data_IF_708510049603
#
_entry.id   IF_708510049603
#
_cell.length_a   1.000
_cell.length_b   1.000
_cell.length_c   1.000
_cell.angle_alpha   90.00
_cell.angle_beta   90.00
_cell.angle_gamma   90.00
#
_symmetry.space_group_name_H-M   'P 1'
#
loop_
_entity.id
_entity.type
_entity.pdbx_description
1 polymer ?
#
# COMPACT_ATOMS: atom_id res chain seq x y z
N UNK A 1 -3.15 -9.07 -5.79
CA UNK A 1 -1.86 -9.55 -5.65
C UNK A 1 -1.33 -8.28 -4.36
N UNK A 2 -1.40 -6.93 -4.64
CA UNK A 2 -1.07 -6.09 -3.72
C UNK A 2 -2.15 -6.13 -2.51
N UNK A 3 -3.32 -6.26 -2.40
CA UNK A 3 -4.27 -6.62 -1.51
C UNK A 3 -4.30 -7.69 -0.47
N UNK A 4 -3.77 -8.90 -1.46
CA UNK A 4 -3.14 -10.17 -0.36
C UNK A 4 -2.47 -9.99 0.11
N UNK A 5 -0.68 -8.97 -0.25
CA UNK A 5 0.50 -9.11 0.25
C UNK A 5 0.22 -8.22 1.88
N UNK A 6 -0.80 -7.35 1.48
CA UNK A 6 -1.44 -6.18 2.55
C UNK A 6 -1.61 -6.90 3.46
N UNK A 7 -2.53 -8.05 2.67
CA UNK A 7 -3.30 -9.07 4.19
C UNK A 7 -2.72 -9.65 4.91
N UNK A 8 -1.21 -10.25 4.06
CA UNK A 8 -0.39 -10.72 4.70
C UNK A 8 0.50 -10.34 5.94
N UNK A 9 0.89 -9.01 5.52
CA UNK A 9 1.38 -8.41 6.33
C UNK A 9 1.04 -7.56 7.63
N UNK A 10 -0.56 -7.22 7.33
CA UNK A 10 -1.72 -6.98 8.27
C UNK A 10 -1.35 -8.21 9.38
N UNK A 11 -1.58 -9.67 8.67
CA UNK A 11 -1.39 -10.68 9.90
C UNK A 11 -0.54 -10.51 10.44
N UNK A 12 0.66 -10.73 9.76
CA UNK A 12 1.93 -10.59 10.80
C UNK A 12 2.03 -9.34 11.82
N UNK A 13 1.29 -8.26 11.33
CA UNK A 13 1.86 -7.21 12.35
C UNK A 13 0.82 -6.94 13.66
N UNK A 14 -0.71 -7.56 12.96
CA UNK A 14 -1.38 -7.95 14.66
C UNK A 14 -1.16 -9.20 15.03
N UNK A 15 -0.62 -10.38 14.46
CA UNK A 15 0.20 -11.45 15.57
C UNK A 15 1.36 -10.71 16.33
N UNK A 16 2.17 -9.98 16.17
CA UNK A 16 3.16 -9.52 16.29
C UNK A 16 2.96 -8.44 18.24
N UNK A 17 1.95 -7.33 17.59
CA UNK A 17 1.25 -6.43 18.06
C UNK A 17 0.39 -7.47 19.43
N UNK A 18 -0.13 -8.29 19.43
CA UNK A 18 -1.08 -9.00 20.17
C UNK A 18 -0.26 -9.67 21.51
N UNK A 19 1.24 -10.40 20.88
CA UNK A 19 2.49 -10.85 21.68
C UNK A 19 2.65 -10.02 22.44
N UNK A 20 3.35 -8.94 21.80
CA UNK A 20 3.90 -7.84 23.22
C UNK A 20 2.76 -7.40 23.59
N UNK A 21 1.83 -7.20 23.99
CA UNK A 21 0.84 -6.27 24.71
C UNK A 21 0.48 -7.72 25.05
N UNK A 22 -0.14 -8.78 25.16
CA UNK A 22 -0.09 -9.68 26.03
C UNK A 22 0.87 -9.97 26.80
N UNK A 23 2.10 -9.79 26.27
CA UNK A 23 3.54 -9.83 27.15
C UNK A 23 3.34 -9.08 28.27
N UNK A 24 3.54 -7.59 27.94
CA UNK A 24 2.78 -6.35 29.18
C UNK A 24 2.29 -6.41 29.31
N UNK A 25 0.83 -6.97 29.35
CA UNK A 25 -0.37 -6.92 30.18
C UNK A 25 0.16 -7.95 31.38
N UNK A 26 0.63 -8.98 30.96
CA UNK A 26 1.50 -10.01 31.72
C UNK A 26 2.02 -9.77 32.88
N UNK A 27 3.12 -8.82 32.78
CA UNK A 27 4.03 -8.27 33.09
C UNK A 27 3.41 -7.29 34.04
N UNK A 28 2.93 -6.37 33.97
CA UNK A 28 2.00 -5.35 34.63
C UNK A 28 1.19 -6.14 35.90
N UNK A 29 0.74 -7.10 35.24
CA UNK A 29 -0.34 -7.73 36.23
C UNK A 29 0.20 -8.83 37.31
N UNK A 30 2.00 -8.97 37.13
CA UNK A 30 2.68 -10.06 38.17
C UNK A 30 3.01 -9.25 39.49
N UNK A 31 3.01 -9.41 40.22
CA UNK A 31 3.58 -9.35 41.33
C UNK A 31 4.87 -9.78 42.08
N UNK A 32 5.22 -11.06 41.28
CA UNK A 32 6.20 -11.71 41.89
C UNK A 32 7.90 -10.70 41.47
N UNK A 33 8.49 -10.96 42.32
CA UNK A 33 9.64 -10.08 42.53
C UNK A 33 10.91 -10.80 41.65
N UNK A 34 11.82 -10.58 40.64
CA UNK A 34 12.95 -11.48 40.72
C UNK A 34 14.19 -10.00 40.19
N UNK A 35 15.03 -9.99 41.59
CA UNK A 35 16.03 -9.12 41.39
C UNK A 35 17.21 -9.63 40.50
N UNK A 36 17.52 -10.90 40.26
CA UNK A 36 18.66 -11.77 40.59
C UNK A 36 19.01 -11.86 38.62
N UNK A 37 17.78 -12.23 38.05
CA UNK A 37 18.04 -11.81 36.33
C UNK A 37 19.06 -10.63 36.14
N UNK A 38 20.56 -10.68 36.08
CA UNK A 38 21.07 -10.29 35.50
C UNK A 38 21.60 -10.42 33.87
N UNK A 39 21.71 -11.73 33.28
CA UNK A 39 21.87 -11.71 31.80
C UNK A 39 20.78 -12.60 31.19
N UNK A 40 20.64 -12.88 30.14
CA UNK A 40 19.41 -13.73 29.76
C UNK A 40 20.16 -14.35 28.58
N UNK A 41 21.43 -14.44 27.71
CA UNK A 41 21.70 -14.83 26.90
C UNK A 41 20.98 -15.43 25.69
N UNK A 42 20.01 -16.47 26.41
CA UNK A 42 19.18 -17.55 25.19
C UNK A 42 18.42 -16.82 24.92
N UNK A 43 17.70 -16.32 25.64
CA UNK A 43 16.35 -15.04 25.25
C UNK A 43 16.41 -14.37 24.35
N UNK A 44 17.92 -13.56 24.49
CA UNK A 44 18.66 -12.85 23.70
C UNK A 44 18.66 -13.11 22.35
N UNK A 45 19.14 -14.16 22.04
CA UNK A 45 19.41 -14.71 21.02
C UNK A 45 17.68 -15.37 20.28
N UNK A 46 16.96 -15.61 20.91
CA UNK A 46 15.91 -16.12 20.71
C UNK A 46 14.99 -14.78 19.71
N UNK A 47 14.76 -13.50 20.31
CA UNK A 47 14.10 -12.55 20.44
C UNK A 47 14.99 -11.30 19.08
N UNK A 48 16.12 -12.04 18.65
CA UNK A 48 17.25 -11.59 17.75
C UNK A 48 16.56 -12.22 16.34
N UNK A 49 16.68 -13.64 16.20
CA UNK A 49 16.46 -14.39 15.23
C UNK A 49 15.34 -14.45 14.97
N UNK A 50 14.25 -14.35 15.73
CA UNK A 50 12.59 -14.62 15.33
C UNK A 50 12.40 -13.19 14.82
N UNK A 51 11.89 -12.47 14.87
CA UNK A 51 11.92 -10.89 14.14
C UNK A 51 12.50 -10.70 13.00
N UNK A 52 14.32 -11.20 12.75
CA UNK A 52 14.76 -11.35 11.55
C UNK A 52 14.04 -12.60 10.65
N UNK A 53 14.13 -13.41 10.62
CA UNK A 53 12.27 -14.54 10.32
C UNK A 53 11.41 -14.20 9.67
N UNK A 54 10.71 -13.39 10.69
CA UNK A 54 9.63 -12.53 10.16
C UNK A 54 9.85 -11.66 9.26
N UNK A 55 10.52 -10.28 9.46
CA UNK A 55 11.55 -9.75 8.71
C UNK A 55 11.56 -10.32 6.77
N UNK A 56 12.18 -11.71 6.63
CA UNK A 56 12.61 -12.55 5.63
C UNK A 56 11.23 -13.03 4.83
N UNK A 57 9.86 -13.52 5.97
CA UNK A 57 8.94 -13.93 5.02
C UNK A 57 8.20 -12.81 4.44
N UNK A 58 8.20 -11.61 4.91
CA UNK A 58 7.76 -10.54 4.55
C UNK A 58 8.17 -10.23 3.21
N UNK A 59 9.43 -10.23 3.14
CA UNK A 59 10.59 -9.21 2.02
C UNK A 59 10.06 -10.26 1.14
N UNK A 60 10.23 -11.64 1.03
CA UNK A 60 10.18 -12.59 -0.10
C UNK A 60 8.68 -12.05 -1.30
N UNK A 61 7.72 -12.16 -0.50
CA UNK A 61 6.61 -11.70 -1.58
C UNK A 61 6.61 -9.95 -1.58
N UNK A 62 7.29 -9.89 -1.03
CA UNK A 62 7.38 -7.88 -1.50
C UNK A 62 7.98 -7.64 -2.60
N UNK A 63 9.10 -8.14 -2.40
CA UNK A 63 10.37 -8.22 -3.65
C UNK A 63 9.33 -8.53 -5.04
N UNK A 64 8.76 -10.06 -4.80
CA UNK A 64 8.31 -10.62 -6.06
C UNK A 64 7.41 -9.49 -6.96
N UNK A 65 6.46 -9.21 -5.78
CA UNK A 65 5.14 -8.47 -5.85
C UNK A 65 6.25 -6.56 -6.94
N UNK A 66 7.25 -6.48 -6.68
CA UNK A 66 7.72 -5.36 -7.11
C UNK A 66 8.29 -5.86 -8.55
N UNK A 67 9.38 -6.22 -8.46
CA UNK A 67 9.25 -6.68 -10.11
C UNK A 67 8.07 -6.87 -10.97
N UNK A 68 7.18 -8.01 -10.18
CA UNK A 68 5.87 -8.28 -11.61
C UNK A 68 5.54 -6.58 -11.94
N UNK A 69 5.43 -5.64 -10.92
CA UNK A 69 5.07 -4.10 -10.98
C UNK A 69 6.12 -3.51 -12.37
N UNK A 70 7.25 -3.60 -12.07
CA UNK A 70 7.97 -3.36 -13.02
C UNK A 70 8.47 -3.79 -13.93
N UNK A 71 8.15 -4.87 -14.72
CA UNK A 71 7.73 -5.64 -15.61
C UNK A 71 6.62 -5.06 -16.56
N UNK A 72 7.25 -3.69 -17.62
CA UNK A 72 6.42 -3.20 -18.76
C UNK A 72 6.64 -4.19 -20.02
N UNK A 73 5.04 -5.05 -19.29
CA UNK A 73 5.26 -5.75 -21.03
C UNK A 73 4.31 -4.56 -22.40
N UNK A 74 4.81 -5.07 -23.85
CA UNK A 74 4.26 -4.57 -24.53
C UNK A 74 2.78 -3.65 -24.74
N UNK A 75 3.05 -2.52 -24.24
CA UNK A 75 2.05 -1.98 -24.72
C UNK A 75 1.04 -1.87 -26.10
N UNK A 76 -0.35 -2.12 -26.04
CA UNK A 76 -0.96 -1.79 -27.14
C UNK A 76 -1.10 -0.01 -27.50
N UNK A 77 -1.22 0.85 -26.28
CA UNK A 77 -1.85 2.08 -26.36
C UNK A 77 -0.76 2.45 -25.38
N UNK A 78 -0.38 4.02 -25.64
CA UNK A 78 -0.14 4.83 -24.76
C UNK A 78 -0.55 5.96 -25.04
N UNK A 79 -1.05 6.24 -23.49
CA UNK A 79 -1.10 7.99 -23.15
C UNK A 79 -0.70 8.60 -22.17
N UNK A 80 -0.33 10.16 -22.70
CA UNK A 80 0.68 10.91 -22.07
C UNK A 80 -0.48 11.80 -21.23
N UNK A 81 0.02 12.26 -19.50
CA UNK A 81 -0.85 12.74 -19.01
C UNK A 81 0.61 13.87 -18.51
N UNK A 82 -0.51 15.16 -18.09
CA UNK A 82 0.54 16.56 -17.99
C UNK A 82 -0.20 16.75 -16.95
N UNK A 83 -0.07 16.96 -15.66
CA UNK A 83 -0.57 17.83 -14.92
C UNK A 83 0.06 19.42 -14.81
N UNK A 84 -1.11 19.92 -14.75
CA UNK A 84 -1.15 21.47 -14.57
C UNK A 84 -1.51 21.77 -13.08
N UNK A 85 -1.73 23.09 -12.99
CA UNK A 85 -2.00 23.54 -11.62
C UNK A 85 -3.71 23.83 -11.29
N UNK A 86 -4.03 22.59 -10.77
CA UNK A 86 -5.59 22.31 -10.47
C UNK A 86 -6.30 21.62 -11.80
N UNK A 87 -5.58 21.00 -12.68
CA UNK A 87 -6.51 19.93 -13.91
C UNK A 87 -5.65 19.27 -14.60
N UNK A 88 -5.96 17.85 -15.40
CA UNK A 88 -4.79 17.30 -15.59
C UNK A 88 -5.39 17.69 -17.43
N UNK A 89 -4.26 17.23 -18.09
CA UNK A 89 -4.10 17.01 -19.92
C UNK A 89 -3.74 15.78 -20.24
N UNK A 90 -4.71 15.29 -21.30
CA UNK A 90 -4.18 13.97 -21.52
C UNK A 90 -4.31 13.98 -22.97
N UNK A 91 -3.00 13.13 -23.79
CA UNK A 91 -2.74 13.12 -25.12
C UNK A 91 -2.88 11.65 -25.68
N UNK A 92 -3.21 11.37 -26.82
CA UNK A 92 -3.44 10.07 -27.33
C UNK A 92 -2.53 10.48 -28.68
N UNK A 93 -1.16 10.10 -28.52
CA UNK A 93 -0.69 9.97 -29.73
C UNK A 93 -0.41 9.28 -30.63
N UNK A 94 -0.53 7.45 -30.45
CA UNK A 94 -0.85 6.77 -30.85
C UNK A 94 -1.37 6.78 -32.20
N UNK A 95 -2.29 7.42 -32.50
CA UNK A 95 -3.97 7.42 -33.65
C UNK A 95 -3.89 8.84 -33.87
N UNK A 96 -4.38 9.50 -33.61
CA UNK A 96 -4.83 11.17 -34.14
C UNK A 96 -4.47 11.87 -33.28
N UNK A 97 -2.86 12.12 -32.68
CA UNK A 97 -3.02 13.22 -31.79
C UNK A 97 -3.67 14.45 -30.91
N UNK A 98 -4.75 13.50 -30.63
CA UNK A 98 -6.16 14.02 -29.65
C UNK A 98 -5.37 14.70 -28.25
N UNK A 99 -6.00 16.17 -27.94
CA UNK A 99 -5.28 16.32 -27.05
C UNK A 99 -6.87 17.21 -25.98
N UNK A 100 -6.78 16.50 -24.73
CA UNK A 100 -8.07 17.17 -24.15
C UNK A 100 -7.25 17.48 -22.10
N UNK A 101 -8.73 18.29 -22.72
CA UNK A 101 -8.28 18.72 -21.01
C UNK A 101 -9.24 18.37 -19.54
N UNK A 102 -9.02 17.63 -18.31
CA UNK A 102 -10.05 17.37 -17.53
C UNK A 102 -9.58 18.52 -16.43
N UNK A 103 -10.97 18.90 -15.86
CA UNK A 103 -11.35 19.91 -14.57
C UNK A 103 -12.32 19.51 -14.03
N UNK A 104 -12.13 19.20 -12.36
CA UNK A 104 -12.80 19.11 -11.64
C UNK A 104 -14.65 19.68 -11.87
N UNK A 105 -15.74 18.77 -11.84
CA UNK A 105 -16.72 19.23 -12.51
C UNK A 105 -17.28 20.00 -10.74
N UNK A 106 -17.45 21.73 -10.92
CA UNK A 106 -17.88 22.33 -9.78
C UNK A 106 -19.27 21.49 -9.28
N UNK A 107 -19.35 22.04 -7.74
CA UNK A 107 -20.52 21.11 -7.19
C UNK A 107 -22.19 21.82 -7.50
N UNK A 108 -22.06 23.10 -7.88
CA UNK A 108 -23.25 23.45 -8.74
C UNK A 108 -23.88 22.63 -9.82
N UNK A 109 -23.12 21.99 -10.46
CA UNK A 109 -22.76 21.31 -12.08
C UNK A 109 -22.98 19.94 -11.65
N UNK A 110 -22.84 19.55 -10.48
CA UNK A 110 -23.39 17.92 -10.23
C UNK A 110 -24.40 17.43 -10.58
N UNK A 111 -24.80 16.60 -11.34
CA UNK A 111 -25.97 15.59 -11.35
C UNK A 111 -26.23 14.72 -10.40
N UNK A 112 -27.82 14.41 -10.04
CA UNK A 112 -27.97 13.40 -8.62
C UNK A 112 -27.32 12.37 -8.99
N UNK A 113 -26.28 11.81 -8.00
CA UNK A 113 -25.99 10.21 -8.19
C UNK A 113 -24.50 10.80 -8.10
N UNK A 114 -23.56 12.03 -8.64
CA UNK A 114 -22.56 12.38 -9.37
C UNK A 114 -21.72 12.35 -8.00
N UNK A 115 -20.06 11.96 -7.85
CA UNK A 115 -19.31 12.11 -7.09
C UNK A 115 -18.24 13.54 -6.44
N UNK A 116 -18.80 14.07 -5.47
CA UNK A 116 -18.08 15.48 -5.08
C UNK A 116 -16.95 15.14 -4.84
N UNK A 117 -16.10 16.36 -5.94
CA UNK A 117 -14.66 16.01 -5.67
C UNK A 117 -14.07 15.19 -6.81
N UNK A 118 -14.75 14.22 -6.94
CA UNK A 118 -14.25 13.19 -8.04
C UNK A 118 -14.66 13.11 -9.75
N UNK A 119 -15.76 14.00 -9.92
CA UNK A 119 -16.33 14.08 -10.82
C UNK A 119 -14.89 15.10 -12.36
N UNK A 120 -15.17 14.63 -13.04
CA UNK A 120 -14.76 15.41 -14.09
C UNK A 120 -15.39 15.47 -15.03
N UNK A 121 -14.91 17.28 -16.01
CA UNK A 121 -16.15 17.51 -17.32
C UNK A 121 -15.65 16.46 -18.34
N UNK A 122 -14.02 16.22 -18.86
CA UNK A 122 -13.49 15.45 -19.98
C UNK A 122 -12.64 14.10 -18.96
N UNK A 123 -13.63 12.87 -18.83
CA UNK A 123 -12.71 11.71 -18.76
C UNK A 123 -12.03 10.63 -19.75
N UNK A 124 -10.51 10.62 -19.03
CA UNK A 124 -10.07 9.71 -19.93
C UNK A 124 -10.57 7.77 -20.16
N UNK A 125 -10.69 8.09 -20.97
CA UNK A 125 -11.50 6.52 -22.24
C UNK A 125 -9.74 6.02 -22.54
N UNK A 126 -10.29 4.68 -22.15
CA UNK A 126 -9.15 3.99 -22.20
C UNK A 126 -9.91 2.54 -22.35
N UNK A 127 -9.61 1.51 -24.14
CA UNK A 127 -10.14 0.25 -24.11
C UNK A 127 -9.72 -0.86 -22.84
N UNK A 128 -11.22 -1.45 -22.94
CA UNK A 128 -11.17 -2.50 -21.31
C UNK A 128 -10.80 -3.76 -22.37
N UNK A 129 -9.78 -4.09 -21.89
CA UNK A 129 -9.51 -6.02 -22.13
C UNK A 129 -10.53 -6.68 -21.65
#
# INVERSE_FOLDING_TARGET
QLVSFHDHALLVLTLVLTVVGYALLALMLNKQVNRYIMEAQTVETVWTILPALILLVLALPSLRILYITDEVSQPSITVKTIGHQWYWSYEYTDFMNIEMDSYMTPTSDLMPGDYRLLEVDNRMVVPMQ
#
